data_IF_730679738915
#
_entry.id   IF_730679738915
#
_cell.length_a   1.000
_cell.length_b   1.000
_cell.length_c   1.000
_cell.angle_alpha   90.00
_cell.angle_beta   90.00
_cell.angle_gamma   90.00
#
_symmetry.space_group_name_H-M   'P 1'
#
loop_
_entity.id
_entity.type
_entity.pdbx_description
1 polymer ?
#
# COMPACT_ATOMS: atom_id res chain seq x y z
N UNK A 1 5.46 -9.24 -6.85
CA UNK A 1 5.81 -10.54 -6.45
C UNK A 1 4.08 -10.59 -5.45
N UNK A 2 3.43 -11.79 -6.18
CA UNK A 2 1.79 -12.20 -6.10
C UNK A 2 2.04 -13.35 -4.93
N UNK A 3 1.33 -12.64 -3.83
CA UNK A 3 1.12 -13.53 -2.22
C UNK A 3 -0.35 -13.67 -2.28
N UNK A 4 -1.06 -15.39 -2.78
CA UNK A 4 -2.49 -15.62 -1.44
C UNK A 4 -2.41 -14.66 -0.03
N UNK A 5 -4.01 -14.35 -0.17
CA UNK A 5 -4.11 -14.15 1.59
C UNK A 5 -5.65 -14.20 1.60
N UNK A 6 -5.81 -14.65 2.51
CA UNK A 6 -6.97 -14.58 3.05
C UNK A 6 -7.69 -13.30 3.96
N UNK A 7 -8.41 -12.96 3.65
CA UNK A 7 -8.95 -11.75 4.09
C UNK A 7 -10.63 -12.17 4.76
N UNK A 8 -10.90 -11.49 6.08
CA UNK A 8 -11.62 -11.82 6.94
C UNK A 8 -12.19 -10.55 7.01
N UNK A 9 -14.09 -10.30 6.52
CA UNK A 9 -14.27 -9.53 6.86
C UNK A 9 -15.90 -9.49 7.56
N UNK A 10 -16.21 -9.15 8.47
CA UNK A 10 -17.29 -9.77 9.61
C UNK A 10 -17.12 -11.15 9.59
N UNK A 11 -17.95 -12.26 9.38
CA UNK A 11 -17.88 -13.55 9.38
C UNK A 11 -17.61 -14.05 8.20
N UNK A 12 -17.55 -13.81 7.29
CA UNK A 12 -16.93 -14.34 5.85
C UNK A 12 -15.41 -14.08 5.52
N UNK A 13 -15.11 -15.13 5.26
CA UNK A 13 -13.52 -15.14 4.45
C UNK A 13 -13.33 -15.76 3.10
N UNK A 14 -12.88 -14.91 2.52
CA UNK A 14 -12.32 -14.26 1.10
C UNK A 14 -10.87 -14.67 0.64
N UNK A 15 -10.95 -15.06 -0.56
CA UNK A 15 -9.66 -15.34 -0.77
C UNK A 15 -9.24 -13.74 -1.46
N UNK A 16 -8.32 -13.13 -1.45
CA UNK A 16 -7.28 -12.48 -2.59
C UNK A 16 -6.09 -12.97 -2.95
N UNK A 17 -5.09 -11.95 -3.79
CA UNK A 17 -3.78 -11.88 -3.78
C UNK A 17 -3.03 -10.53 -4.08
N UNK A 18 -2.36 -10.15 -3.21
CA UNK A 18 -1.41 -8.95 -3.61
C UNK A 18 -0.98 -8.45 -5.20
N UNK A 19 -1.45 -7.44 -5.38
CA UNK A 19 -0.75 -7.34 -7.22
C UNK A 19 0.26 -6.25 -6.41
N UNK A 20 0.40 -5.63 -5.32
CA UNK A 20 1.58 -5.21 -4.90
C UNK A 20 1.91 -5.23 -3.13
N UNK A 21 2.81 -5.21 -2.72
CA UNK A 21 3.05 -5.24 -1.17
C UNK A 21 4.19 -3.83 -0.92
N UNK A 22 4.29 -3.50 0.28
CA UNK A 22 4.83 -2.96 0.80
C UNK A 22 4.95 -3.23 2.64
N UNK A 23 5.55 -2.52 3.14
CA UNK A 23 6.13 -3.14 4.81
C UNK A 23 4.93 -2.85 5.54
N UNK A 24 4.11 -1.72 4.95
CA UNK A 24 2.74 -1.56 5.97
C UNK A 24 2.01 -1.61 5.50
N UNK A 25 1.92 -2.25 4.14
CA UNK A 25 0.44 -2.01 3.28
C UNK A 25 0.41 -3.01 1.99
N UNK A 26 -0.61 -2.84 1.01
CA UNK A 26 -0.57 -4.04 0.03
C UNK A 26 -1.88 -3.21 -0.78
N UNK A 27 -1.73 -3.81 -2.21
CA UNK A 27 -2.45 -3.32 -3.02
C UNK A 27 -3.46 -5.14 -3.44
N UNK A 28 -4.73 -5.18 -2.87
CA UNK A 28 -4.76 -6.56 -2.93
C UNK A 28 -6.11 -6.27 -4.71
N UNK A 29 -5.99 -7.87 -5.21
CA UNK A 29 -6.97 -7.67 -6.29
C UNK A 29 -7.27 -8.85 -6.10
N UNK A 30 -8.51 -9.22 -6.82
CA UNK A 30 -9.65 -10.37 -6.82
C UNK A 30 -10.62 -9.77 -5.61
N UNK A 31 -10.49 -8.91 -4.91
CA UNK A 31 -12.01 -9.39 -3.78
C UNK A 31 -13.61 -8.69 -4.64
N UNK A 32 -14.00 -9.60 -4.18
CA UNK A 32 -15.49 -9.62 -4.83
C UNK A 32 -16.55 -9.26 -3.88
N UNK A 33 -16.27 -8.87 -3.11
CA UNK A 33 -16.98 -8.26 -1.86
C UNK A 33 -16.94 -6.65 -1.84
N UNK A 34 -18.27 -6.18 -1.39
CA UNK A 34 -18.70 -4.66 -1.50
C UNK A 34 -17.72 -4.15 -0.41
N UNK A 35 -16.65 -3.72 -0.19
CA UNK A 35 -15.67 -3.21 0.35
C UNK A 35 -15.77 -1.79 0.99
N UNK A 36 -15.29 -0.77 1.88
CA UNK A 36 -15.63 0.66 2.14
C UNK A 36 -14.35 0.95 2.60
N UNK A 37 -14.29 2.75 2.15
CA UNK A 37 -12.84 3.10 2.50
C UNK A 37 -13.30 3.36 3.80
N UNK A 38 -11.77 3.15 4.73
CA UNK A 38 -12.08 3.55 6.01
C UNK A 38 -12.14 2.06 7.09
N UNK A 39 -12.78 1.23 6.13
CA UNK A 39 -13.37 0.18 7.37
C UNK A 39 -11.78 -0.92 7.59
N UNK A 40 -12.13 -1.68 8.53
CA UNK A 40 -10.90 -2.28 9.21
C UNK A 40 -11.50 -3.80 8.81
N UNK A 41 -10.06 -4.38 8.30
CA UNK A 41 -10.25 -5.85 7.86
C UNK A 41 -9.34 -6.70 8.20
N UNK A 42 -9.29 -8.08 8.39
CA UNK A 42 -8.85 -8.73 9.12
C UNK A 42 -7.67 -9.77 7.76
N UNK A 43 -6.30 -9.32 7.60
CA UNK A 43 -5.59 -10.31 6.93
C UNK A 43 -4.86 -11.52 7.20
N UNK A 44 -5.07 -12.49 6.51
CA UNK A 44 -3.90 -13.73 7.36
C UNK A 44 -3.44 -14.04 5.88
N UNK A 45 -2.09 -14.60 6.20
CA UNK A 45 -0.95 -15.15 5.45
C UNK A 45 -0.17 -16.22 6.55
N UNK A 46 -0.12 -17.33 5.76
CA UNK A 46 0.26 -18.33 6.47
C UNK A 46 -0.46 -18.83 8.04
N UNK A 47 0.40 -18.55 9.20
CA UNK A 47 0.03 -18.20 10.63
C UNK A 47 -0.30 -17.01 10.71
N UNK A 48 0.02 -15.81 9.58
CA UNK A 48 0.22 -15.10 10.34
C UNK A 48 -0.39 -13.84 9.99
N UNK A 49 -1.96 -13.59 11.08
CA UNK A 49 -2.64 -12.63 10.88
C UNK A 49 -2.99 -11.07 11.87
N UNK A 50 -3.06 -10.10 11.02
CA UNK A 50 -3.40 -8.45 11.08
C UNK A 50 -4.38 -7.87 10.82
N UNK A 51 -5.10 -6.30 11.72
CA UNK A 51 -5.68 -5.75 11.53
C UNK A 51 -5.57 -4.56 9.75
N UNK A 52 -6.11 -4.61 9.27
CA UNK A 52 -5.87 -3.22 7.90
C UNK A 52 -6.58 -2.92 8.05
N UNK A 53 -6.58 -1.47 7.43
CA UNK A 53 -7.17 -0.84 7.02
C UNK A 53 -7.57 -0.36 5.78
N UNK A 54 -8.67 0.06 4.83
CA UNK A 54 -9.14 -0.07 3.77
C UNK A 54 -8.60 1.57 3.33
N UNK A 55 -7.42 1.68 2.38
CA UNK A 55 -7.14 3.15 2.17
C UNK A 55 -8.04 4.01 0.75
N UNK A 56 -8.33 3.18 0.15
CA UNK A 56 -9.00 3.18 -0.90
C UNK A 56 -9.16 1.94 -1.59
N UNK A 57 -10.78 2.27 -2.80
CA UNK A 57 -11.10 0.93 -4.03
C UNK A 57 -11.21 1.76 -5.21
N UNK A 58 -11.03 0.70 -6.05
CA UNK A 58 -10.97 0.94 -7.82
C UNK A 58 -11.77 -0.12 -8.24
N UNK A 59 -12.97 0.09 -9.02
CA UNK A 59 -13.35 -0.90 -9.38
C UNK A 59 -12.57 -0.75 -11.16
N UNK A 60 -11.82 -1.93 -11.93
CA UNK A 60 -11.16 -1.63 -13.03
C UNK A 60 -12.08 -2.44 -13.70
N UNK A 61 -13.00 -3.42 -13.52
CA UNK A 61 -13.89 -3.95 -14.43
C UNK A 61 -14.91 -4.39 -13.61
N UNK A 62 -16.28 -5.28 -14.23
CA UNK A 62 -17.70 -5.29 -13.84
C UNK A 62 -17.04 -6.24 -12.43
N UNK A 63 -16.19 -7.29 -12.92
CA UNK A 63 -16.19 -8.17 -11.96
C UNK A 63 -14.12 -8.09 -11.26
N UNK A 64 -13.50 -7.14 -11.43
CA UNK A 64 -12.71 -6.76 -11.16
C UNK A 64 -12.99 -5.73 -9.93
N UNK A 65 -12.44 -5.84 -8.54
CA UNK A 65 -12.33 -4.58 -7.53
C UNK A 65 -10.75 -4.85 -6.88
N UNK A 66 -9.39 -3.42 -6.77
CA UNK A 66 -9.07 -3.56 -6.28
C UNK A 66 -8.87 -2.50 -5.29
N UNK A 67 -8.56 -3.24 -3.96
CA UNK A 67 -8.18 -2.78 -2.94
C UNK A 67 -6.78 -2.09 -2.18
N UNK A 68 -6.81 -0.82 -1.96
CA UNK A 68 -5.46 -0.42 -0.92
C UNK A 68 -5.59 -0.55 0.51
N UNK A 69 -4.61 -1.30 1.14
CA UNK A 69 -4.92 -1.58 2.55
C UNK A 69 -3.66 -1.23 3.21
N UNK A 70 -3.77 -0.74 4.66
CA UNK A 70 -2.89 0.19 5.19
C UNK A 70 -2.85 -0.99 6.59
N UNK A 71 -1.42 -1.58 7.12
CA UNK A 71 -1.43 -2.24 8.28
C UNK A 71 -2.01 -0.83 9.32
N UNK A 72 -2.75 -1.39 10.69
CA UNK A 72 -2.81 -0.84 11.45
C UNK A 72 -1.94 -0.59 12.97
N UNK A 73 -1.03 -1.50 13.03
CA UNK A 73 -0.33 -1.83 13.88
C UNK A 73 1.37 -2.57 13.12
N UNK A 74 2.27 -2.09 13.53
CA UNK A 74 3.29 -2.64 13.15
C UNK A 74 3.79 -3.74 13.85
N UNK A 75 3.44 -4.81 12.39
CA UNK A 75 3.77 -6.26 12.64
C UNK A 75 4.70 -6.87 11.74
N UNK A 76 5.97 -7.27 12.47
CA UNK A 76 7.07 -7.52 12.61
C UNK A 76 7.11 -8.91 10.72
N UNK A 77 7.41 -8.39 9.42
CA UNK A 77 7.71 -9.05 8.49
C UNK A 77 6.05 -9.99 8.00
N UNK A 78 5.04 -9.29 8.52
CA UNK A 78 3.97 -9.44 8.02
C UNK A 78 3.79 -10.91 6.63
N UNK A 79 4.28 -10.12 5.69
CA UNK A 79 4.35 -10.57 4.18
C UNK A 79 5.79 -12.01 4.22
N UNK A 80 6.12 -12.22 5.11
CA UNK A 80 7.48 -13.36 5.48
C UNK A 80 8.12 -13.13 4.27
N UNK A 81 8.33 -12.02 3.87
CA UNK A 81 9.21 -11.98 2.26
C UNK A 81 10.21 -10.56 2.91
N UNK A 82 11.39 -10.26 2.32
CA UNK A 82 11.92 -9.44 2.85
C UNK A 82 12.22 -8.15 1.68
N UNK A 83 11.77 -7.13 2.27
CA UNK A 83 11.05 -6.01 1.12
C UNK A 83 12.36 -5.03 1.08
N UNK A 84 13.59 -5.29 1.70
CA UNK A 84 14.69 -4.13 2.18
C UNK A 84 15.20 -4.12 0.73
N UNK A 85 14.73 -4.63 -0.18
CA UNK A 85 15.56 -4.25 -2.12
C UNK A 85 14.43 -3.68 -2.53
N UNK A 86 13.07 -3.13 -2.11
CA UNK A 86 12.06 -2.28 -2.99
C UNK A 86 12.01 -0.90 -2.01
N UNK A 87 12.56 -0.79 -1.23
CA UNK A 87 12.78 0.49 -0.37
C UNK A 87 13.67 1.23 -1.43
N UNK A 88 13.16 1.90 -2.51
CA UNK A 88 14.39 3.27 -2.79
C UNK A 88 14.75 4.17 -1.89
N UNK A 89 15.88 4.14 -1.27
CA UNK A 89 16.74 4.93 -0.50
C UNK A 89 16.03 5.77 -0.37
N UNK A 90 14.99 6.28 1.04
CA UNK A 90 14.10 7.37 1.30
C UNK A 90 15.39 9.03 1.17
N UNK A 91 16.36 8.76 1.27
CA UNK A 91 17.49 9.82 1.09
C UNK A 91 17.66 10.19 -0.25
N UNK A 92 17.24 9.71 -0.89
CA UNK A 92 17.31 9.91 -2.89
C UNK A 92 15.94 10.57 -3.11
N UNK A 93 14.76 10.19 -2.79
CA UNK A 93 13.49 11.13 -2.55
C UNK A 93 13.71 12.51 -1.75
N UNK A 94 13.76 12.59 -0.80
CA UNK A 94 14.25 13.42 0.40
C UNK A 94 15.36 14.94 -1.04
N UNK A 95 16.32 14.12 -1.10
CA UNK A 95 17.20 15.17 -1.93
C UNK A 95 16.80 15.70 -3.16
N UNK A 96 15.85 15.22 -4.17
CA UNK A 96 15.76 15.44 -5.29
C UNK A 96 14.76 16.28 -5.05
N UNK A 97 13.53 15.91 -3.83
CA UNK A 97 12.40 16.77 -3.75
C UNK A 97 13.04 18.59 -3.33
N UNK A 98 13.94 18.14 -2.81
CA UNK A 98 14.71 19.45 -1.76
C UNK A 98 15.61 19.83 -3.10
N UNK A 99 16.04 19.35 -4.47
CA UNK A 99 16.75 20.10 -4.72
C UNK A 99 15.63 20.97 -5.89
N UNK A 100 14.57 20.51 -6.50
CA UNK A 100 13.24 20.94 -6.94
C UNK A 100 12.55 22.25 -6.53
N UNK A 101 12.50 22.48 -4.83
CA UNK A 101 12.47 23.65 -4.36
C UNK A 101 13.35 24.98 -4.48
N UNK A 102 14.75 24.10 -4.49
CA UNK A 102 15.86 25.20 -4.75
C UNK A 102 15.84 26.20 -5.65
N UNK A 103 15.67 25.60 -6.77
CA UNK A 103 15.66 25.82 -8.01
C UNK A 103 14.83 27.20 -8.93
N UNK A 104 14.01 27.90 -7.71
CA UNK A 104 12.63 28.45 -8.27
C UNK A 104 13.46 30.36 -7.53
N UNK A 105 14.74 30.09 -6.89
CA UNK A 105 15.20 31.11 -6.67
C UNK A 105 16.34 31.92 -7.28
N UNK A 106 16.96 31.62 -8.33
CA UNK A 106 17.65 32.33 -9.28
C UNK A 106 16.73 33.31 -10.64
N UNK A 107 15.70 34.09 -10.38
CA UNK A 107 15.07 34.75 -11.26
C UNK A 107 15.06 36.56 -10.57
N UNK A 108 16.39 37.22 -10.35
CA UNK A 108 16.33 38.48 -10.01
C UNK A 108 17.76 39.11 -9.50
N UNK A 109 18.43 39.33 -10.96
CA UNK A 109 19.38 40.57 -11.13
C UNK A 109 19.20 41.27 -12.81
N UNK A 110 18.23 42.34 -12.64
CA UNK A 110 18.01 43.08 -13.67
C UNK A 110 18.66 44.10 -13.05
N UNK A 111 19.72 45.32 -13.36
CA UNK A 111 20.21 46.61 -13.12
C UNK A 111 21.38 46.44 -12.88
N UNK A 112 22.66 47.13 -13.77
CA UNK A 112 22.04 48.44 -14.34
C UNK A 112 23.13 48.28 -15.60
#
# INVERSE_FOLDING_TARGET
>A
MVLPVKVSIDNDTHLAHTVDITPRGAQLGALRTQLQPGAIIHLQRGSKKAKFRIAWIRQLAPNEIRAGVECLHDVDNFWGVNLSDREGEPKKVMQAFLSLLSDGSKTGRLRR
#
